data_IF_946851514404
#
_entry.id   IF_946851514404
#
_cell.length_a   1.000
_cell.length_b   1.000
_cell.length_c   1.000
_cell.angle_alpha   90.00
_cell.angle_beta   90.00
_cell.angle_gamma   90.00
#
_symmetry.space_group_name_H-M   'P 1'
#
loop_
_entity.id
_entity.type
_entity.pdbx_description
1 polymer ?
#
# COMPACT_ATOMS: atom_id res chain seq x y z
N UNK A 1 -6.76 -22.60 11.60
CA UNK A 1 -6.14 -21.94 12.93
C UNK A 1 -7.34 -20.57 13.05
N UNK A 2 -7.85 -20.28 13.95
CA UNK A 2 -8.39 -19.17 14.31
C UNK A 2 -7.26 -17.85 14.49
N UNK A 3 -7.01 -16.55 13.33
CA UNK A 3 -5.86 -15.74 13.28
C UNK A 3 -5.16 -15.72 14.77
N UNK A 4 -6.56 -15.58 15.95
CA UNK A 4 -5.73 -15.33 17.23
C UNK A 4 -5.11 -16.20 17.75
N UNK A 5 -5.18 -17.36 17.77
CA UNK A 5 -4.64 -18.92 18.26
C UNK A 5 -3.17 -18.69 17.68
N UNK A 6 -3.21 -18.73 15.90
CA UNK A 6 -2.06 -18.68 15.00
C UNK A 6 -0.76 -17.25 15.76
N UNK A 7 -1.12 -16.61 16.12
CA UNK A 7 -0.40 -15.16 16.32
C UNK A 7 -0.47 -15.46 18.01
N UNK A 8 -1.18 -15.91 18.66
CA UNK A 8 -0.67 -16.59 20.38
C UNK A 8 1.13 -17.63 20.07
N UNK A 9 0.55 -18.44 19.06
CA UNK A 9 1.39 -19.71 18.86
C UNK A 9 2.68 -19.73 18.23
N UNK A 10 2.26 -18.25 17.30
CA UNK A 10 4.03 -17.48 16.74
C UNK A 10 4.69 -16.70 17.73
N UNK A 11 3.46 -15.81 18.97
CA UNK A 11 4.66 -15.26 19.78
C UNK A 11 5.32 -16.20 20.74
N UNK A 12 4.61 -17.46 21.02
CA UNK A 12 5.19 -18.46 22.26
C UNK A 12 6.62 -19.11 21.38
N UNK A 13 6.89 -18.72 20.32
CA UNK A 13 7.80 -19.59 19.38
C UNK A 13 7.38 -20.64 18.57
N UNK A 14 6.42 -20.72 18.42
CA UNK A 14 6.02 -21.83 17.18
C UNK A 14 6.57 -21.19 15.95
N UNK A 15 7.21 -22.10 15.11
CA UNK A 15 7.87 -21.42 13.97
C UNK A 15 6.81 -21.74 13.02
N UNK A 16 6.35 -22.90 12.58
CA UNK A 16 5.27 -23.15 11.84
C UNK A 16 4.09 -22.38 12.11
N UNK A 17 3.52 -22.07 13.14
CA UNK A 17 2.31 -20.79 13.63
C UNK A 17 2.93 -19.86 12.74
N UNK A 18 4.86 -19.40 12.98
CA UNK A 18 4.89 -18.35 12.91
C UNK A 18 4.97 -18.02 11.08
N UNK A 19 5.48 -19.03 10.37
CA UNK A 19 5.86 -19.66 9.02
C UNK A 19 4.42 -18.88 8.15
N UNK A 20 3.05 -19.98 8.89
CA UNK A 20 1.78 -19.42 8.45
C UNK A 20 1.28 -18.43 8.35
N UNK A 21 1.31 -17.80 9.69
CA UNK A 21 0.80 -16.55 9.85
C UNK A 21 1.58 -15.20 8.76
N UNK A 22 3.07 -15.41 8.27
CA UNK A 22 3.67 -14.33 7.99
C UNK A 22 2.75 -14.36 6.20
N UNK A 23 3.04 -15.70 5.65
CA UNK A 23 2.38 -16.31 4.51
C UNK A 23 0.80 -15.57 4.13
N UNK A 24 0.08 -15.74 5.30
CA UNK A 24 -1.00 -15.27 5.28
C UNK A 24 -1.33 -13.83 4.67
N UNK A 25 0.01 -12.77 5.36
CA UNK A 25 -0.23 -11.55 5.14
C UNK A 25 0.34 -10.86 3.81
N UNK A 26 1.59 -12.03 3.43
CA UNK A 26 2.49 -11.85 2.54
C UNK A 26 2.28 -11.04 1.27
N UNK A 27 0.88 -11.07 0.75
CA UNK A 27 0.05 -10.65 -0.43
C UNK A 27 -0.53 -9.60 -0.18
N UNK A 28 -1.04 -9.23 1.07
CA UNK A 28 -1.78 -8.19 1.55
C UNK A 28 -0.55 -6.75 1.73
N UNK A 29 0.53 -7.55 2.20
CA UNK A 29 1.82 -6.59 2.62
C UNK A 29 2.06 -6.19 1.38
N UNK A 30 2.61 -7.04 0.39
CA UNK A 30 3.02 -6.38 -1.06
C UNK A 30 2.00 -5.84 -1.38
N UNK A 31 1.10 -6.24 -2.03
CA UNK A 31 -0.05 -5.12 -2.67
C UNK A 31 -0.26 -4.04 -2.09
N UNK A 32 -0.13 -4.09 -0.61
CA UNK A 32 -0.23 -2.57 -0.09
C UNK A 32 0.65 -1.58 -0.49
N UNK A 33 2.53 -2.18 -0.55
CA UNK A 33 3.75 -1.33 -1.20
C UNK A 33 3.48 -1.26 -2.52
N UNK A 34 3.36 -1.76 -3.52
CA UNK A 34 3.27 -1.68 -4.60
C UNK A 34 2.28 -0.52 -4.88
N UNK A 35 0.63 -0.23 -4.33
CA UNK A 35 0.07 1.01 -5.15
C UNK A 35 0.64 1.82 -4.01
N UNK A 36 1.46 1.74 -3.19
CA UNK A 36 1.70 2.81 -2.10
C UNK A 36 3.18 3.30 -3.09
N UNK A 37 3.78 2.31 -3.60
CA UNK A 37 5.38 3.20 -4.06
C UNK A 37 5.20 2.96 -5.70
N UNK A 38 4.02 2.66 -5.79
CA UNK A 38 4.17 2.79 -7.65
C UNK A 38 5.13 2.17 -8.78
N UNK A 39 6.00 1.62 -7.71
CA UNK A 39 6.80 0.59 -8.85
C UNK A 39 7.30 -0.87 -7.99
N UNK A 40 7.23 -1.86 -8.95
CA UNK A 40 7.73 -3.58 -8.10
C UNK A 40 8.30 -3.37 -7.55
N UNK A 41 9.73 -3.10 -7.87
CA UNK A 41 11.34 -3.13 -7.31
C UNK A 41 10.95 -2.62 -5.70
N UNK A 42 10.95 -1.45 -5.78
CA UNK A 42 10.86 -0.73 -4.59
C UNK A 42 9.52 -1.74 -3.36
N UNK A 43 8.28 -1.98 -4.07
CA UNK A 43 7.46 -3.05 -3.70
C UNK A 43 7.74 -4.12 -3.35
N UNK A 44 8.42 -4.53 -3.62
CA UNK A 44 9.25 -6.11 -3.12
C UNK A 44 10.41 -5.63 -2.31
N UNK A 45 11.42 -4.71 -1.80
CA UNK A 45 11.77 -4.46 -0.92
C UNK A 45 11.62 -4.25 0.12
N UNK A 46 10.04 -3.06 -0.06
CA UNK A 46 9.32 -2.46 1.09
C UNK A 46 8.76 -3.70 1.74
N UNK A 47 8.33 -4.71 1.12
CA UNK A 47 7.83 -6.09 1.38
C UNK A 47 7.98 -6.55 2.37
N UNK A 48 9.66 -7.11 2.17
CA UNK A 48 10.43 -8.09 2.59
C UNK A 48 11.14 -7.35 3.90
N UNK A 49 11.11 -6.06 3.80
CA UNK A 49 11.25 -5.31 5.02
C UNK A 49 9.97 -4.93 6.14
N UNK A 50 9.04 -4.92 5.74
CA UNK A 50 7.98 -4.94 6.24
C UNK A 50 7.65 -6.49 7.04
N UNK A 51 7.78 -7.53 6.02
CA UNK A 51 7.44 -8.99 7.07
C UNK A 51 8.39 -9.20 8.42
N UNK A 52 9.79 -8.51 7.60
CA UNK A 52 11.33 -8.55 8.81
C UNK A 52 11.14 -7.89 10.05
N UNK A 53 10.54 -6.61 9.77
CA UNK A 53 9.72 -5.59 10.94
C UNK A 53 8.85 -6.29 11.67
N UNK A 54 7.83 -7.06 10.86
CA UNK A 54 6.71 -7.83 11.88
C UNK A 54 6.82 -8.92 12.44
N UNK A 55 7.84 -9.86 11.77
CA UNK A 55 8.40 -10.78 12.49
C UNK A 55 9.22 -10.86 13.69
N UNK A 56 9.82 -9.64 13.77
CA UNK A 56 10.77 -8.96 14.95
C UNK A 56 9.98 -8.37 16.03
N UNK A 57 9.08 -7.81 15.79
CA UNK A 57 8.41 -7.52 16.64
C UNK A 57 7.01 -7.83 16.89
N UNK A 58 6.60 -9.22 16.14
CA UNK A 58 5.57 -10.09 16.61
C UNK A 58 5.07 -9.90 18.07
N UNK A 59 5.95 -10.11 18.76
CA UNK A 59 5.95 -9.96 20.60
C UNK A 59 5.09 -9.11 21.04
N UNK A 60 5.49 -7.97 20.61
CA UNK A 60 4.60 -6.38 20.83
C UNK A 60 3.22 -6.52 20.48
N UNK A 61 2.40 -7.14 19.53
CA UNK A 61 1.62 -7.17 19.26
C UNK A 61 0.29 -7.47 20.22
N UNK A 62 -0.55 -6.75 20.32
CA UNK A 62 -1.60 -6.83 21.27
C UNK A 62 -2.64 -6.68 20.81
N UNK A 63 -3.93 -7.54 21.02
CA UNK A 63 -5.40 -7.66 20.53
C UNK A 63 -6.06 -6.33 21.25
N UNK A 64 -5.57 -5.45 20.61
CA UNK A 64 -5.90 -3.94 21.03
C UNK A 64 -6.68 -3.83 19.61
N UNK A 65 -5.91 -3.87 18.69
CA UNK A 65 -6.35 -3.15 16.75
C UNK A 65 -6.51 -4.97 16.46
N UNK A 66 -7.37 -4.31 15.19
CA UNK A 66 -7.32 -5.62 14.34
C UNK A 66 -5.51 -5.88 13.81
N UNK A 67 -4.90 -7.11 13.80
CA UNK A 67 -3.46 -7.79 13.06
C UNK A 67 -3.40 -6.76 12.12
N UNK A 68 -4.84 -7.12 10.95
CA UNK A 68 -4.44 -6.37 9.79
C UNK A 68 -3.85 -4.35 10.45
N UNK A 69 -4.23 -3.68 10.38
CA UNK A 69 -4.22 -2.42 10.90
C UNK A 69 -2.81 -2.53 11.78
N UNK A 70 -2.42 -3.38 12.73
CA UNK A 70 -1.47 -3.38 13.04
C UNK A 70 0.26 -3.67 11.80
N UNK A 71 -0.09 -4.64 11.20
CA UNK A 71 0.94 -5.12 9.74
C UNK A 71 0.63 -3.72 9.46
N UNK A 72 -0.11 -3.16 8.86
CA UNK A 72 -0.54 -1.77 7.54
C UNK A 72 -0.04 -0.98 8.17
N UNK A 73 0.42 -0.50 9.95
CA UNK A 73 1.45 0.74 10.53
C UNK A 73 2.30 0.37 9.80
N UNK A 74 3.11 -1.14 10.15
CA UNK A 74 3.80 -1.00 9.74
C UNK A 74 4.61 -0.69 8.35
N UNK A 75 3.86 -1.87 7.33
CA UNK A 75 3.77 -1.83 5.97
C UNK A 75 4.29 0.21 5.43
N UNK A 76 2.89 0.94 6.09
CA UNK A 76 2.95 2.05 5.51
C UNK A 76 4.60 2.98 6.61
N UNK A 77 4.96 2.57 7.44
CA UNK A 77 6.31 3.17 8.00
C UNK A 77 7.20 2.82 6.77
N UNK A 78 7.86 1.71 6.45
CA UNK A 78 9.02 0.99 5.63
C UNK A 78 8.95 1.79 4.12
N UNK A 79 6.98 2.18 3.71
CA UNK A 79 7.00 3.21 2.39
C UNK A 79 7.69 4.70 2.79
N UNK A 80 7.00 4.98 3.85
CA UNK A 80 7.22 6.40 4.08
C UNK A 80 8.50 6.59 4.27
N UNK A 81 9.62 5.59 5.03
CA UNK A 81 11.03 5.97 5.05
C UNK A 81 11.59 6.05 3.65
N UNK A 82 10.65 5.09 2.84
CA UNK A 82 11.25 5.49 1.46
C UNK A 82 11.24 5.91 0.55
N UNK A 83 10.02 7.24 0.93
CA UNK A 83 9.84 8.11 0.51
C UNK A 83 10.77 9.05 1.20
N UNK A 84 11.30 9.11 1.84
CA UNK A 84 11.77 10.44 2.58
C UNK A 84 13.10 10.03 2.13
N UNK A 85 13.47 8.86 1.52
CA UNK A 85 15.32 8.50 1.00
C UNK A 85 15.27 9.19 -0.17
N UNK A 86 14.11 8.87 -0.98
CA UNK A 86 13.71 9.44 -2.52
C UNK A 86 14.12 10.65 -2.08
N UNK A 87 13.10 11.51 -1.87
CA UNK A 87 13.42 13.13 -1.61
C UNK A 87 14.89 13.31 -1.23
N UNK A 88 15.32 13.08 -0.54
CA UNK A 88 17.01 13.43 -0.30
C UNK A 88 18.06 13.12 -1.31
N UNK A 89 17.16 11.81 -2.12
CA UNK A 89 18.30 11.88 -3.40
C UNK A 89 17.90 12.57 -4.59
N UNK A 90 16.81 12.85 -4.70
CA UNK A 90 16.38 14.05 -5.27
C UNK A 90 16.74 15.05 -5.15
N UNK A 91 17.11 15.96 -4.30
CA UNK A 91 17.59 17.06 -4.05
C UNK A 91 19.11 17.50 -4.46
N UNK A 92 19.64 16.37 -5.15
CA UNK A 92 21.11 16.37 -5.73
C UNK A 92 21.15 16.63 -7.41
N UNK A 93 20.32 16.45 -8.21
CA UNK A 93 19.89 15.92 -9.15
C UNK A 93 18.14 16.52 -10.03
N UNK A 94 17.98 17.69 -10.33
CA UNK A 94 16.78 17.72 -11.31
C UNK A 94 16.87 17.04 -12.52
N UNK A 95 16.47 15.76 -12.38
CA UNK A 95 15.63 15.71 -14.20
C UNK A 95 14.57 15.06 -14.14
N UNK A 96 13.96 15.59 -14.90
CA UNK A 96 12.03 14.79 -15.43
C UNK A 96 12.33 13.51 -15.39
N UNK A 97 10.76 12.58 -15.30
CA UNK A 97 11.13 11.18 -15.18
C UNK A 97 10.21 11.29 -16.58
N UNK A 98 10.59 10.54 -17.55
CA UNK A 98 9.95 10.24 -18.62
C UNK A 98 9.72 8.73 -18.28
N UNK A 99 8.31 8.32 -19.07
CA UNK A 99 8.29 6.73 -18.71
C UNK A 99 7.81 6.35 -19.90
N UNK A 100 8.30 5.28 -20.30
CA UNK A 100 7.98 4.97 -21.29
C UNK A 100 6.75 3.64 -21.38
N UNK A 101 5.84 2.95 -22.32
CA UNK A 101 4.75 2.66 -22.67
C UNK A 101 5.06 1.40 -23.45
N UNK A 102 4.39 -0.12 -23.44
CA UNK A 102 4.00 -1.10 -24.20
C UNK A 102 2.83 -1.99 -23.89
N UNK A 103 2.10 -1.60 -24.99
CA UNK A 103 1.18 -2.59 -25.45
C UNK A 103 1.00 -4.14 -24.91
N UNK A 104 -0.58 -4.48 -24.95
CA UNK A 104 -1.46 -5.02 -25.93
C UNK A 104 -1.56 -6.55 -25.91
N UNK A 105 -2.63 -7.16 -26.11
CA UNK A 105 -3.05 -8.97 -26.25
C UNK A 105 -4.61 -8.54 -25.47
N UNK A 106 -5.74 -8.51 -26.47
CA UNK A 106 -7.01 -8.76 -25.88
C UNK A 106 -8.11 -9.78 -24.48
N UNK A 107 -8.63 -9.31 -24.05
CA UNK A 107 -9.56 -9.85 -23.18
C UNK A 107 -9.02 -10.28 -22.01
N UNK A 108 -8.31 -10.94 -21.38
CA UNK A 108 -7.63 -11.06 -19.70
C UNK A 108 -6.85 -10.04 -19.58
N UNK A 109 -6.83 -9.58 -20.50
CA UNK A 109 -6.32 -7.97 -20.79
C UNK A 109 -6.96 -6.72 -19.99
N UNK A 110 -8.77 -6.88 -20.28
CA UNK A 110 -9.25 -5.89 -19.70
C UNK A 110 -9.38 -5.56 -17.91
N UNK A 111 -9.08 -6.37 -17.24
CA UNK A 111 -9.15 -6.74 -16.07
C UNK A 111 -7.33 -6.23 -15.43
N UNK A 112 -6.34 -6.38 -16.36
CA UNK A 112 -5.09 -5.87 -15.98
C UNK A 112 -4.76 -4.70 -15.91
N UNK A 113 -5.66 -4.13 -17.49
CA UNK A 113 -5.00 -2.97 -18.04
C UNK A 113 -6.66 -2.24 -16.93
N UNK A 114 -7.55 -2.15 -16.30
CA UNK A 114 -7.59 -1.81 -15.37
C UNK A 114 -6.86 -1.77 -14.28
N UNK A 115 -6.56 -2.75 -13.89
CA UNK A 115 -6.14 -3.07 -12.41
C UNK A 115 -4.83 -1.72 -12.61
N UNK A 116 -3.79 -1.88 -14.13
CA UNK A 116 -3.15 -1.09 -14.09
C UNK A 116 -2.93 0.62 -14.17
N UNK A 117 -4.46 0.80 -15.08
CA UNK A 117 -4.96 2.12 -15.00
C UNK A 117 -5.51 3.10 -13.62
N UNK A 118 -6.05 1.90 -12.95
CA UNK A 118 -6.18 2.42 -11.42
C UNK A 118 -4.80 2.19 -10.46
N UNK A 119 -4.04 1.66 -10.93
CA UNK A 119 -2.17 1.53 -10.25
C UNK A 119 -1.88 3.40 -10.88
N UNK A 120 -1.42 3.30 -12.11
CA UNK A 120 -0.89 4.89 -12.37
C UNK A 120 -2.10 5.96 -12.13
N UNK A 121 -3.13 5.79 -12.12
CA UNK A 121 -4.09 6.87 -11.55
C UNK A 121 -3.88 7.06 -10.06
N UNK A 122 -3.33 5.78 -8.82
CA UNK A 122 -3.36 5.78 -7.39
C UNK A 122 -1.59 6.34 -7.57
N UNK A 123 -0.63 6.40 -8.33
CA UNK A 123 0.34 6.66 -8.92
C UNK A 123 0.55 8.26 -8.99
N UNK A 124 0.14 8.69 -9.29
CA UNK A 124 -0.27 9.84 -9.55
C UNK A 124 -0.55 11.00 -8.54
N UNK A 125 -1.26 10.52 -7.33
CA UNK A 125 -1.50 10.96 -6.30
C UNK A 125 -0.56 11.14 -5.39
N UNK A 126 -0.49 13.01 -4.94
CA UNK A 126 0.54 13.03 -3.75
C UNK A 126 0.37 11.56 -2.61
N UNK A 127 1.53 11.18 -2.41
CA UNK A 127 2.08 9.98 -1.61
C UNK A 127 1.16 9.71 -0.66
N UNK A 128 0.98 10.98 0.32
CA UNK A 128 -0.32 11.13 1.62
C UNK A 128 -1.41 10.54 1.23
N UNK A 129 -2.43 10.91 -0.37
CA UNK A 129 -3.38 10.86 -0.59
C UNK A 129 -3.46 9.35 -1.11
N UNK A 130 -2.09 8.92 -1.73
CA UNK A 130 -2.28 7.33 -1.78
C UNK A 130 -2.42 6.75 -0.87
N UNK A 131 -1.60 6.98 0.73
CA UNK A 131 -1.84 5.98 1.75
C UNK A 131 -2.71 5.98 2.02
N UNK A 132 -4.13 6.77 2.19
CA UNK A 132 -5.43 6.90 2.67
C UNK A 132 -5.89 6.18 1.86
N UNK A 133 -5.89 5.96 0.38
CA UNK A 133 -7.03 5.01 -0.79
C UNK A 133 -6.34 3.70 -0.37
N UNK A 134 -4.79 3.92 -0.56
CA UNK A 134 -4.71 2.12 -0.58
C UNK A 134 -5.46 1.72 1.17
N UNK A 135 -4.82 2.48 2.23
CA UNK A 135 -5.41 1.71 3.71
C UNK A 135 -7.63 1.30 3.25
N UNK A 136 -8.21 2.80 2.83
CA UNK A 136 -9.48 2.56 2.65
C UNK A 136 -10.22 1.36 1.83
N UNK A 137 -9.64 1.21 0.81
CA UNK A 137 -10.34 0.48 -0.80
C UNK A 137 -8.92 -0.76 -0.67
N UNK A 138 -7.94 -0.69 -0.30
CA UNK A 138 -7.01 -2.60 -0.81
C UNK A 138 -7.03 -2.73 0.53
N UNK A 139 -7.13 -2.56 2.15
CA UNK A 139 -7.58 -3.18 2.96
C UNK A 139 -8.38 -2.60 3.86
N UNK A 140 -9.50 -2.08 3.47
CA UNK A 140 -10.66 -1.73 3.89
C UNK A 140 -11.02 -1.13 5.49
N UNK A 141 -9.99 -0.40 6.07
CA UNK A 141 -9.60 0.23 6.92
C UNK A 141 -10.61 1.23 7.40
N UNK A 142 -11.61 0.89 8.41
CA UNK A 142 -12.07 2.30 8.98
C UNK A 142 -11.40 3.35 8.97
N UNK A 143 -12.15 4.74 8.55
CA UNK A 143 -11.45 6.23 8.86
C UNK A 143 -10.12 6.33 9.86
N UNK A 144 -11.06 5.52 11.17
CA UNK A 144 -10.71 5.55 12.29
C UNK A 144 -9.38 4.72 12.79
N UNK A 145 -8.96 3.27 11.90
CA UNK A 145 -8.02 2.98 12.18
C UNK A 145 -7.25 3.67 10.99
N UNK A 146 -7.49 4.36 10.22
CA UNK A 146 -6.58 4.88 9.28
C UNK A 146 -6.05 6.01 9.90
N UNK A 147 -6.57 7.28 11.06
CA UNK A 147 -5.70 7.78 11.54
C UNK A 147 -4.82 7.54 12.61
N UNK A 148 -5.36 6.17 12.97
CA UNK A 148 -4.31 5.37 14.11
C UNK A 148 -3.38 5.20 13.24
N UNK A 149 -2.89 4.42 12.41
CA UNK A 149 -2.43 3.71 11.42
C UNK A 149 -1.41 4.68 10.80
N UNK A 150 -1.73 5.83 10.69
CA UNK A 150 -1.30 7.23 10.16
C UNK A 150 -0.67 7.84 10.57
N UNK A 151 -1.17 8.03 12.20
CA UNK A 151 -0.83 9.24 13.25
C UNK A 151 -1.33 10.47 13.10
N UNK A 152 -2.56 10.34 12.24
CA UNK A 152 -3.23 11.89 12.15
C UNK A 152 -4.53 11.96 12.11
N UNK A 153 -5.34 13.23 12.61
CA UNK A 153 -6.02 13.53 12.74
C UNK A 153 -7.90 12.70 11.96
N UNK A 154 -8.52 12.70 12.80
CA UNK A 154 -9.68 11.83 11.58
C UNK A 154 -9.70 12.89 10.65
N UNK A 155 -10.50 14.19 11.47
CA UNK A 155 -10.32 15.03 10.01
C UNK A 155 -9.97 15.24 8.98
N UNK A 156 -8.49 15.33 9.23
CA UNK A 156 -7.47 14.95 8.20
C UNK A 156 -7.43 13.78 7.19
N UNK A 157 -8.09 12.54 7.93
CA UNK A 157 -8.36 11.45 6.65
C UNK A 157 -9.41 11.34 5.75
N UNK A 158 -10.50 12.36 6.76
CA UNK A 158 -12.04 12.59 6.00
C UNK A 158 -11.29 13.69 4.76
N UNK A 159 -10.80 14.80 5.03
CA UNK A 159 -10.42 15.42 3.82
C UNK A 159 -9.08 15.21 2.52
N UNK A 160 -8.23 14.32 3.27
CA UNK A 160 -7.52 13.22 2.32
C UNK A 160 -8.05 12.45 1.47
N UNK A 161 -8.74 11.59 2.18
CA UNK A 161 -9.83 10.86 1.15
C UNK A 161 -10.73 12.05 -0.12
N UNK A 162 -11.33 12.35 0.71
CA UNK A 162 -12.29 13.88 -0.13
C UNK A 162 -11.80 14.19 -1.48
N UNK A 163 -9.78 14.90 -1.02
CA UNK A 163 -9.13 14.77 -2.11
C UNK A 163 -8.77 14.17 -3.20
N UNK A 164 -8.39 12.89 -2.72
CA UNK A 164 -7.85 11.36 -3.24
C UNK A 164 -8.79 11.04 -4.23
N UNK A 165 -10.20 11.27 -3.72
CA UNK A 165 -11.57 11.13 -4.76
C UNK A 165 -11.30 11.87 -5.89
N UNK A 166 -11.56 13.24 -5.58
CA UNK A 166 -11.64 14.05 -6.34
C UNK A 166 -10.55 14.22 -7.75
N UNK A 167 -8.82 13.61 -7.36
CA UNK A 167 -7.96 13.62 -8.34
C UNK A 167 -8.53 12.34 -8.86
N UNK A 168 -8.79 10.76 -8.47
CA UNK A 168 -8.83 10.46 -8.89
C UNK A 168 -10.26 10.19 -9.99
N UNK A 169 -11.03 10.79 -9.81
CA UNK A 169 -12.04 10.88 -10.79
C UNK A 169 -11.72 11.71 -12.07
N UNK A 170 -11.17 12.67 -11.63
CA UNK A 170 -10.54 13.59 -12.98
C UNK A 170 -9.53 12.46 -13.87
N UNK A 171 -8.92 11.78 -13.18
CA UNK A 171 -7.59 11.18 -13.96
C UNK A 171 -8.24 9.91 -14.53
N UNK A 172 -9.79 9.45 -14.00
CA UNK A 172 -10.25 8.48 -14.30
C UNK A 172 -11.42 8.41 -15.54
N UNK A 173 -11.60 10.23 -15.28
CA UNK A 173 -12.34 10.66 -16.70
C UNK A 173 -11.96 10.86 -17.73
N UNK A 174 -10.56 11.33 -17.73
CA UNK A 174 -10.44 11.87 -18.49
C UNK A 174 -9.04 10.58 -19.46
N UNK A 175 -9.26 9.20 -18.86
CA UNK A 175 -9.48 8.00 -19.51
C UNK A 175 -10.62 7.93 -20.13
N UNK A 176 -12.04 7.79 -19.81
CA UNK A 176 -12.94 7.51 -20.03
C UNK A 176 -13.55 8.48 -21.34
N UNK A 177 -12.85 9.43 -21.76
CA UNK A 177 -13.01 10.61 -22.84
C UNK A 177 -12.26 10.44 -23.90
N UNK A 178 -10.40 10.52 -23.17
CA UNK A 178 -9.30 10.11 -24.25
C UNK A 178 -8.84 8.74 -23.95
N UNK A 179 -9.78 7.31 -24.56
CA UNK A 179 -8.64 6.22 -24.82
C UNK A 179 -7.91 7.33 -25.64
N UNK A 180 -6.07 6.71 -25.10
CA UNK A 180 -5.40 7.21 -25.05
C UNK A 180 -5.04 6.31 -26.80
N UNK A 181 -4.57 7.34 -27.77
CA UNK A 181 -4.70 6.44 -29.48
C UNK A 181 -4.28 5.82 -29.60
N UNK A 182 -4.76 4.62 -30.20
CA UNK A 182 -4.21 3.66 -31.42
C UNK A 182 -3.30 4.36 -32.54
#
# INVERSE_FOLDING_TARGET
>A
MREAELIRMAQAGDHDALVELLRSIEASVYRSAYYILGNEQDALDASQEALIRIYRKLDTYQEKARFSTWVQRIVNNVCMDKFRAMKETVSIDEHELIIPDRNNVEDEILLTSLSSDIQQAIKKLPNQYRMVVVLRYLEDLSYQEIAETLDLPLNTVKSYLFRARQQLQELLHDYQKGGIGR
#
